data_IF_214537185955
#
_entry.id   IF_214537185955
#
_cell.length_a   1.000
_cell.length_b   1.000
_cell.length_c   1.000
_cell.angle_alpha   90.00
_cell.angle_beta   90.00
_cell.angle_gamma   90.00
#
_symmetry.space_group_name_H-M   'P 1'
#
loop_
_entity.id
_entity.type
_entity.pdbx_description
1 polymer ?
#
# COMPACT_ATOMS: atom_id res chain seq x y z
N UNK A 1 -5.85 8.47 10.96
CA UNK A 1 -5.32 7.20 11.22
C UNK A 1 -6.16 6.45 10.26
N UNK A 2 -5.57 5.40 9.26
CA UNK A 2 -6.00 4.29 8.84
C UNK A 2 -5.88 3.31 9.10
N UNK A 3 -6.37 1.85 10.22
CA UNK A 3 -5.85 0.67 11.23
C UNK A 3 -6.64 -0.34 10.80
N UNK A 4 -6.11 -1.65 10.62
CA UNK A 4 -6.43 -2.90 9.58
C UNK A 4 -6.59 -3.51 11.50
N UNK A 5 -8.14 -3.78 11.46
CA UNK A 5 -8.84 -4.47 12.65
C UNK A 5 -9.29 -5.88 12.13
N UNK A 6 -9.54 -7.10 12.86
CA UNK A 6 -9.82 -8.34 13.16
C UNK A 6 -11.69 -8.09 13.72
N UNK A 7 -12.51 -8.67 12.48
CA UNK A 7 -13.28 -8.40 13.07
C UNK A 7 -13.90 -9.72 13.99
N UNK A 8 -14.58 -9.72 14.96
CA UNK A 8 -14.76 -10.45 15.88
C UNK A 8 -15.87 -11.80 15.45
N UNK A 9 -16.89 -10.95 15.02
CA UNK A 9 -18.05 -12.14 14.22
C UNK A 9 -17.71 -12.60 13.44
N UNK A 10 -17.28 -11.87 12.26
CA UNK A 10 -17.45 -12.54 11.27
C UNK A 10 -15.69 -13.44 10.91
N UNK A 11 -14.63 -13.28 11.47
CA UNK A 11 -13.26 -13.27 11.95
C UNK A 11 -12.41 -12.87 10.01
N UNK A 12 -13.22 -11.53 9.88
CA UNK A 12 -12.27 -10.88 8.88
C UNK A 12 -11.59 -9.77 9.00
N UNK A 13 -10.76 -9.21 8.13
CA UNK A 13 -10.01 -8.06 8.82
C UNK A 13 -10.36 -6.67 7.78
N UNK A 14 -10.11 -5.84 7.87
CA UNK A 14 -11.01 -4.73 7.61
C UNK A 14 -10.54 -3.28 8.32
N UNK A 15 -10.20 -2.09 7.15
CA UNK A 15 -9.72 -0.98 7.88
C UNK A 15 -10.82 0.14 8.35
N UNK A 16 -10.40 0.50 9.21
CA UNK A 16 -11.53 1.95 9.78
C UNK A 16 -10.78 2.84 10.04
N UNK A 17 -11.37 3.95 9.98
CA UNK A 17 -10.60 5.60 10.28
C UNK A 17 -10.75 5.71 11.77
N UNK A 18 -9.46 6.26 12.25
CA UNK A 18 -9.34 6.69 13.94
C UNK A 18 -8.88 8.39 13.39
N UNK A 19 -9.41 9.37 14.31
CA UNK A 19 -9.55 10.32 14.16
C UNK A 19 -8.53 10.81 16.25
N UNK A 20 -7.93 12.19 15.99
CA UNK A 20 -7.07 12.38 17.04
C UNK A 20 -6.60 14.20 16.45
N UNK A 21 -6.72 14.82 17.40
CA UNK A 21 -6.54 16.35 17.55
C UNK A 21 -5.02 16.30 18.08
N UNK A 22 -4.18 15.29 18.19
CA UNK A 22 -3.06 15.43 18.35
C UNK A 22 -2.44 14.25 17.85
N UNK A 23 -0.98 14.69 17.20
CA UNK A 23 0.16 13.83 16.01
C UNK A 23 -0.07 12.62 17.09
N UNK A 24 0.34 12.50 18.50
CA UNK A 24 0.44 11.41 19.08
C UNK A 24 -0.85 10.28 19.89
N UNK A 25 -2.13 11.12 19.91
CA UNK A 25 -3.16 10.99 20.06
C UNK A 25 -3.44 11.24 21.54
N UNK A 26 -4.84 10.38 22.35
CA UNK A 26 -5.37 8.97 21.75
C UNK A 26 -6.05 8.83 20.24
N UNK A 27 -5.87 8.09 19.84
CA UNK A 27 -7.04 8.01 18.60
C UNK A 27 -8.04 7.46 18.92
N UNK A 28 -9.32 8.15 18.44
CA UNK A 28 -10.45 7.46 18.54
C UNK A 28 -11.31 7.31 17.18
N UNK A 29 -12.45 6.45 17.29
CA UNK A 29 -13.15 6.02 16.31
C UNK A 29 -13.78 7.15 15.45
N UNK A 30 -13.51 7.16 14.05
CA UNK A 30 -14.16 8.39 13.44
C UNK A 30 -14.96 7.72 12.06
N UNK A 31 -14.65 6.80 11.77
CA UNK A 31 -15.60 5.93 10.56
C UNK A 31 -16.44 5.37 11.04
N UNK A 32 -18.06 5.27 10.87
CA UNK A 32 -18.83 4.76 11.26
C UNK A 32 -18.67 2.88 11.75
N UNK A 33 -18.13 2.94 10.94
CA UNK A 33 -17.48 1.00 10.75
C UNK A 33 -16.56 1.03 9.98
N UNK A 34 -15.76 -0.27 9.91
CA UNK A 34 -14.48 -0.54 8.64
C UNK A 34 -15.26 0.56 7.15
N UNK A 35 -14.19 0.73 6.56
CA UNK A 35 -14.61 1.18 5.48
C UNK A 35 -13.99 0.33 4.34
N UNK A 36 -13.40 -0.78 4.45
CA UNK A 36 -13.41 -2.11 3.41
C UNK A 36 -14.73 -2.69 3.51
N UNK A 37 -15.12 -3.31 2.14
CA UNK A 37 -16.34 -3.91 1.75
C UNK A 37 -16.80 -5.16 2.98
N UNK A 38 -17.30 -5.24 3.56
CA UNK A 38 -17.91 -6.06 4.68
C UNK A 38 -17.18 -7.46 4.39
N UNK A 39 -17.62 -8.07 3.36
CA UNK A 39 -17.59 -9.14 3.16
C UNK A 39 -15.71 -9.48 2.30
N UNK A 40 -15.36 -8.86 2.17
CA UNK A 40 -13.82 -8.76 2.04
C UNK A 40 -13.04 -9.18 3.29
N UNK A 41 -11.83 -10.45 2.87
CA UNK A 41 -10.60 -10.17 4.21
C UNK A 41 -9.54 -8.87 3.57
N UNK A 42 -9.55 -7.98 3.99
CA UNK A 42 -8.80 -6.32 3.54
C UNK A 42 -8.52 -6.04 4.64
N UNK A 43 -6.66 -5.09 4.41
CA UNK A 43 -5.71 -4.86 5.03
C UNK A 43 -5.32 -3.92 4.58
N UNK A 44 -4.29 -3.02 4.90
CA UNK A 44 -3.52 -1.73 4.84
C UNK A 44 -4.21 -0.57 3.84
N UNK A 45 -5.25 0.01 4.23
CA UNK A 45 -5.96 1.01 3.74
C UNK A 45 -5.17 2.28 4.25
N UNK A 46 -4.97 2.96 3.21
CA UNK A 46 -4.31 4.39 2.94
C UNK A 46 -4.92 5.55 2.08
N UNK A 47 -4.69 6.90 2.98
CA UNK A 47 -5.55 7.91 2.63
C UNK A 47 -4.99 8.44 1.03
N UNK A 48 -5.65 8.60 0.04
CA UNK A 48 -5.20 9.60 -1.18
C UNK A 48 -6.03 10.60 -1.55
N UNK A 49 -5.12 12.21 -2.05
CA UNK A 49 -6.57 12.70 -2.03
C UNK A 49 -6.55 13.25 -3.53
N UNK A 50 -7.27 12.64 -4.23
CA UNK A 50 -7.22 13.31 -5.58
C UNK A 50 -7.09 14.98 -6.45
N UNK A 51 -7.09 15.56 -7.84
CA UNK A 51 -6.66 16.34 -8.09
C UNK A 51 -8.40 17.43 -7.60
N UNK A 52 -9.02 16.59 -7.99
CA UNK A 52 -10.97 17.46 -7.70
C UNK A 52 -10.44 17.54 -6.02
N UNK A 53 -10.02 16.83 -4.59
CA UNK A 53 -9.97 16.96 -3.37
C UNK A 53 -10.81 16.13 -2.85
N UNK A 54 -10.92 14.71 -3.70
CA UNK A 54 -11.96 13.64 -3.29
C UNK A 54 -11.04 12.75 -2.44
N UNK A 55 -10.96 12.36 -1.64
CA UNK A 55 -10.69 11.31 -0.86
C UNK A 55 -10.85 10.16 -1.31
N UNK A 56 -10.46 9.33 -1.59
CA UNK A 56 -10.11 7.81 -1.94
C UNK A 56 -9.35 7.21 -0.51
N UNK A 57 -9.44 5.77 -0.32
CA UNK A 57 -9.07 5.11 0.41
C UNK A 57 -8.00 2.97 -0.70
N UNK A 58 -7.04 3.34 -0.58
CA UNK A 58 -6.46 2.31 -1.36
C UNK A 58 -5.87 1.53 -0.17
N UNK A 59 -6.46 0.42 -1.02
CA UNK A 59 -6.23 -1.12 0.25
C UNK A 59 -5.86 -2.26 -0.53
N UNK A 60 -5.26 -3.32 0.72
CA UNK A 60 -5.11 -4.89 0.08
C UNK A 60 -6.39 -5.35 -0.12
N UNK A 61 -6.66 -6.20 -1.33
CA UNK A 61 -7.69 -7.70 -0.89
C UNK A 61 -7.30 -8.77 -0.81
N UNK A 62 -7.07 -9.61 0.63
CA UNK A 62 -5.94 -10.31 0.91
C UNK A 62 -6.21 -11.38 -0.05
N UNK A 63 -4.75 -11.98 -0.67
CA UNK A 63 -4.75 -13.18 -1.18
C UNK A 63 -4.77 -14.48 -0.58
N UNK A 64 -5.19 -14.03 0.78
CA UNK A 64 -5.76 -15.21 1.93
C UNK A 64 -7.16 -15.96 1.06
N UNK A 65 -8.02 -14.81 0.63
CA UNK A 65 -9.27 -14.88 0.35
C UNK A 65 -9.40 -15.04 -1.58
N UNK A 66 -8.18 -14.07 -2.32
CA UNK A 66 -8.59 -14.53 -3.63
C UNK A 66 -7.35 -14.93 -4.33
N UNK A 67 -6.41 -15.34 -3.83
CA UNK A 67 -5.30 -16.53 -4.08
C UNK A 67 -4.60 -14.93 -4.68
N UNK A 68 -4.46 -14.60 -5.20
CA UNK A 68 -3.68 -13.50 -6.71
C UNK A 68 -4.54 -12.33 -5.83
N UNK A 69 -3.57 -11.72 -4.51
CA UNK A 69 -3.96 -10.42 -3.86
C UNK A 69 -3.86 -9.36 -4.93
N UNK A 70 -5.09 -8.77 -4.46
CA UNK A 70 -5.72 -6.89 -5.19
C UNK A 70 -5.01 -6.16 -4.43
N UNK A 71 -4.96 -5.24 -5.36
CA UNK A 71 -4.78 -3.72 -4.73
C UNK A 71 -6.07 -3.03 -5.45
N UNK A 72 -6.82 -2.76 -4.44
CA UNK A 72 -8.06 -1.36 -4.67
C UNK A 72 -8.10 -0.17 -4.26
N UNK A 73 -8.92 0.41 -4.87
CA UNK A 73 -9.45 1.82 -4.03
C UNK A 73 -11.19 2.24 -4.15
N UNK A 74 -11.57 2.57 -2.98
CA UNK A 74 -12.59 3.21 -2.74
C UNK A 74 -12.70 4.44 -2.71
N UNK A 75 -13.76 4.80 -2.80
CA UNK A 75 -14.06 6.33 -2.67
C UNK A 75 -14.65 6.38 -1.47
N UNK A 76 -14.15 7.77 -0.78
CA UNK A 76 -14.65 7.88 1.13
C UNK A 76 -15.48 9.24 0.91
N UNK A 77 -16.57 9.67 1.55
CA UNK A 77 -16.80 10.81 1.88
C UNK A 77 -15.96 11.55 2.49
N UNK A 78 -16.51 13.11 2.34
CA UNK A 78 -15.57 14.04 2.60
C UNK A 78 -15.43 14.07 3.60
N UNK A 79 -16.14 13.98 4.64
CA UNK A 79 -15.67 13.43 6.15
C UNK A 79 -15.20 12.42 6.41
N UNK A 80 -14.96 11.36 5.46
CA UNK A 80 -14.00 10.35 6.02
C UNK A 80 -14.83 9.31 6.47
N UNK A 81 -16.01 9.31 6.97
CA UNK A 81 -17.05 8.53 8.00
C UNK A 81 -17.21 7.19 7.47
N UNK A 82 -17.41 6.71 5.89
CA UNK A 82 -17.97 5.72 5.08
C UNK A 82 -17.20 5.92 3.80
N UNK A 83 -17.35 4.84 3.23
CA UNK A 83 -17.07 4.53 1.66
C UNK A 83 -18.08 5.04 0.96
N UNK A 84 -17.98 5.09 -0.29
CA UNK A 84 -19.11 5.75 -1.07
C UNK A 84 -18.76 4.96 -2.21
N UNK A 85 -19.69 3.92 -2.90
CA UNK A 85 -19.97 2.86 -3.73
C UNK A 85 -19.04 1.74 -3.72
N UNK A 86 -19.01 1.31 -4.93
CA UNK A 86 -18.29 0.24 -4.77
C UNK A 86 -16.48 0.37 -5.13
N UNK A 87 -15.70 -0.43 -4.37
CA UNK A 87 -14.53 -0.99 -4.66
C UNK A 87 -14.23 -0.88 -6.36
N UNK A 88 -13.25 0.03 -6.74
CA UNK A 88 -12.18 -0.59 -8.08
C UNK A 88 -11.25 -1.34 -7.85
N UNK A 89 -10.81 -2.63 -8.51
CA UNK A 89 -9.56 -3.73 -8.47
C UNK A 89 -8.81 -2.62 -9.29
N UNK A 90 -7.51 -2.15 -8.92
CA UNK A 90 -6.26 -1.24 -9.63
C UNK A 90 -5.48 -2.46 -10.44
N UNK A 91 -4.77 -3.45 -10.01
CA UNK A 91 -4.39 -4.44 -10.75
C UNK A 91 -4.05 -5.78 -9.60
N UNK A 92 -3.96 -7.12 -9.72
CA UNK A 92 -3.89 -7.94 -9.13
C UNK A 92 -1.94 -7.91 -8.78
N UNK A 93 -1.45 -8.55 -7.62
CA UNK A 93 0.00 -9.17 -8.05
C UNK A 93 0.64 -9.67 -8.88
N UNK A 94 0.13 -10.79 -9.41
CA UNK A 94 0.77 -11.12 -10.66
C UNK A 94 1.33 -10.79 -12.17
N UNK A 95 0.57 -9.28 -12.08
CA UNK A 95 0.70 -8.25 -13.03
C UNK A 95 1.92 -7.60 -13.37
N UNK A 96 2.63 -7.47 -11.92
CA UNK A 96 3.93 -6.78 -11.58
C UNK A 96 4.98 -8.00 -11.79
N UNK A 97 6.11 -7.82 -12.97
CA UNK A 97 7.23 -8.86 -13.31
C UNK A 97 7.91 -9.17 -12.30
N UNK A 98 8.07 -8.42 -11.66
CA UNK A 98 9.21 -8.52 -10.39
C UNK A 98 8.31 -9.66 -9.18
N UNK A 99 6.80 -9.67 -9.03
CA UNK A 99 6.29 -10.56 -7.95
C UNK A 99 6.32 -11.94 -8.32
N UNK A 100 6.71 -13.12 -7.38
CA UNK A 100 6.26 -14.38 -7.30
C UNK A 100 5.63 -14.96 -6.17
N UNK A 101 4.91 -16.23 -6.62
CA UNK A 101 3.98 -16.62 -5.67
C UNK A 101 4.56 -17.60 -4.46
N UNK A 102 4.34 -16.68 -3.61
CA UNK A 102 4.45 -16.94 -1.98
C UNK A 102 4.36 -18.66 -1.52
N UNK A 103 5.45 -19.25 -1.28
CA UNK A 103 5.57 -20.56 -0.49
C UNK A 103 5.01 -20.42 0.92
N UNK A 104 3.32 -20.75 0.79
CA UNK A 104 3.13 -20.61 2.40
C UNK A 104 3.01 -22.06 2.49
N UNK A 105 3.70 -22.12 4.12
CA UNK A 105 3.67 -23.72 5.00
C UNK A 105 2.13 -24.75 5.00
N UNK A 106 1.15 -24.03 5.04
CA UNK A 106 -0.34 -24.74 5.01
C UNK A 106 -0.72 -24.30 3.93
N UNK A 107 -0.98 -23.29 2.86
CA UNK A 107 -1.77 -23.31 2.00
C UNK A 107 -0.96 -23.61 0.50
N UNK A 108 -0.42 -24.81 -0.16
CA UNK A 108 0.69 -25.06 -1.05
C UNK A 108 -0.59 -24.92 -2.15
N UNK A 109 -1.36 -23.51 -2.62
CA UNK A 109 -2.18 -23.42 -3.60
C UNK A 109 -0.98 -22.90 -4.98
N UNK A 110 -1.21 -23.21 -6.09
CA UNK A 110 0.24 -22.64 -7.22
C UNK A 110 0.27 -21.45 -7.59
N UNK A 111 -0.71 -20.11 -6.64
CA UNK A 111 -1.00 -18.91 -7.22
C UNK A 111 -1.05 -17.65 -5.98
N UNK A 112 -0.39 -18.16 -4.74
CA UNK A 112 -0.24 -17.10 -3.51
C UNK A 112 0.59 -16.05 -3.82
N UNK A 113 -0.12 -14.76 -4.45
CA UNK A 113 0.74 -13.88 -5.01
C UNK A 113 -0.11 -12.38 -3.48
N UNK A 114 1.05 -11.87 -2.73
CA UNK A 114 1.16 -11.37 -1.55
C UNK A 114 0.59 -9.73 -1.93
N UNK A 115 -0.07 -8.97 -1.79
CA UNK A 115 -0.14 -7.40 -2.11
C UNK A 115 -0.33 -7.17 -0.35
N UNK A 116 0.63 -5.91 0.02
CA UNK A 116 0.94 -5.00 1.38
C UNK A 116 1.26 -3.77 0.84
N UNK A 117 0.89 -2.83 1.59
CA UNK A 117 1.01 -1.59 2.15
C UNK A 117 1.19 -1.06 1.42
N UNK A 118 0.19 -0.72 0.16
CA UNK A 118 -0.29 0.25 -0.63
C UNK A 118 -0.39 1.64 -0.30
N UNK A 119 0.90 2.75 -1.11
CA UNK A 119 1.05 3.93 -0.51
C UNK A 119 0.89 4.91 -2.24
N UNK A 120 0.33 5.72 -2.44
CA UNK A 120 0.31 6.82 -3.46
C UNK A 120 1.20 7.84 -3.19
N UNK A 121 2.33 8.18 -4.01
CA UNK A 121 3.19 9.33 -4.12
C UNK A 121 2.77 9.85 -5.44
N UNK A 122 2.83 11.68 -5.11
CA UNK A 122 3.14 12.33 -6.58
C UNK A 122 4.00 12.30 -6.66
N UNK A 123 5.14 11.77 -8.04
CA UNK A 123 6.03 12.59 -8.61
C UNK A 123 6.23 13.88 -8.96
N UNK A 124 8.04 14.39 -8.59
CA UNK A 124 7.80 15.89 -8.91
C UNK A 124 7.93 16.31 -10.43
N UNK A 125 7.51 15.38 -11.31
CA UNK A 125 7.25 15.60 -12.88
C UNK A 125 6.05 16.51 -13.28
N UNK A 126 5.77 16.69 -12.59
CA UNK A 126 4.06 17.44 -12.91
C UNK A 126 3.16 16.56 -12.61
N UNK A 127 3.24 15.73 -11.45
CA UNK A 127 2.53 14.78 -10.07
C UNK A 127 1.48 13.36 -11.10
N UNK A 128 2.55 12.95 -11.73
CA UNK A 128 2.82 11.67 -11.75
C UNK A 128 2.22 10.77 -10.84
N UNK A 129 1.58 9.98 -10.90
CA UNK A 129 1.03 9.24 -9.39
C UNK A 129 1.40 7.62 -9.71
N UNK A 130 2.06 7.80 -8.48
CA UNK A 130 3.26 6.19 -8.37
C UNK A 130 2.41 5.66 -6.89
N UNK A 131 2.26 4.32 -7.39
CA UNK A 131 1.41 3.62 -6.13
C UNK A 131 2.99 2.42 -6.06
N UNK A 132 3.51 2.55 -4.86
CA UNK A 132 4.22 2.16 -3.92
C UNK A 132 3.58 0.88 -3.13
N UNK A 133 3.81 -0.57 -3.18
CA UNK A 133 3.34 -1.79 -2.56
C UNK A 133 4.79 -2.68 -2.23
N UNK A 134 4.21 -3.71 -1.39
CA UNK A 134 5.05 -4.92 -1.61
C UNK A 134 4.57 -5.91 -1.11
N UNK A 135 5.54 -6.79 -2.23
CA UNK A 135 5.14 -8.00 -2.21
C UNK A 135 6.59 -9.06 -2.03
N UNK A 136 6.37 -10.66 -2.47
CA UNK A 136 7.58 -11.67 -1.94
C UNK A 136 8.48 -12.04 -3.68
N UNK A 137 9.59 -11.74 -3.70
CA UNK A 137 10.40 -12.22 -4.59
C UNK A 137 11.04 -13.60 -4.29
N UNK A 138 10.78 -14.70 -4.83
CA UNK A 138 11.26 -15.71 -4.54
C UNK A 138 11.23 -16.01 -2.80
N UNK A 139 10.37 -15.93 -2.31
CA UNK A 139 9.63 -15.71 -0.90
C UNK A 139 10.56 -14.92 0.29
N UNK A 140 11.12 -13.96 -0.59
CA UNK A 140 11.80 -12.84 0.17
C UNK A 140 11.10 -11.59 0.25
N UNK A 141 10.96 -11.15 1.61
CA UNK A 141 9.89 -9.86 1.07
C UNK A 141 10.78 -8.73 0.61
N UNK A 142 10.37 -8.09 -0.14
CA UNK A 142 10.36 -6.69 -1.02
C UNK A 142 9.16 -5.79 -1.29
N UNK A 143 10.01 -4.58 -0.99
CA UNK A 143 9.71 -3.11 -1.27
C UNK A 143 9.38 -3.36 -3.20
N UNK A 144 8.11 -3.33 -3.71
CA UNK A 144 7.88 -3.69 -4.69
C UNK A 144 8.48 -2.89 -5.79
N UNK A 145 8.50 -2.92 -7.22
CA UNK A 145 8.63 -2.06 -8.29
C UNK A 145 7.69 -0.95 -7.82
N UNK A 146 7.48 0.44 -8.48
CA UNK A 146 6.82 1.49 -8.77
C UNK A 146 5.63 0.87 -9.94
N UNK A 147 4.37 1.15 -9.33
CA UNK A 147 3.04 1.44 -10.56
C UNK A 147 2.99 2.73 -10.58
N UNK A 148 2.71 2.82 -11.83
CA UNK A 148 2.57 3.99 -12.61
C UNK A 148 1.44 4.44 -13.10
N UNK A 149 0.28 4.94 -12.79
CA UNK A 149 -0.87 5.05 -13.37
C UNK A 149 -0.72 6.09 -14.77
N UNK A 150 -0.94 5.30 -15.71
CA UNK A 150 -0.58 5.98 -17.33
C UNK A 150 -1.35 7.62 -17.69
N UNK A 151 -2.95 7.67 -16.55
CA UNK A 151 -3.86 8.68 -16.90
C UNK A 151 -3.37 9.29 -15.43
N UNK A 152 -2.75 9.60 -14.91
CA UNK A 152 -2.52 10.28 -13.52
C UNK A 152 -3.78 10.25 -12.52
N UNK A 153 -4.62 9.21 -12.99
CA UNK A 153 -6.07 8.95 -12.07
C UNK A 153 -5.68 7.74 -11.19
N UNK A 154 -6.40 7.74 -10.07
CA UNK A 154 -5.92 6.74 -9.50
C UNK A 154 -6.27 5.30 -9.49
N UNK A 155 -8.08 5.22 -10.71
CA UNK A 155 -8.09 4.28 -11.29
C UNK A 155 -6.86 3.61 -12.44
N UNK A 156 -6.32 4.17 -12.73
CA UNK A 156 -5.10 3.09 -13.57
C UNK A 156 -5.37 3.98 -15.18
N UNK A 157 -5.29 3.55 -15.51
CA UNK A 157 -4.81 1.40 -15.94
C UNK A 157 -3.24 1.91 -15.27
N UNK A 158 -2.63 0.94 -14.38
CA UNK A 158 -1.54 0.82 -14.14
C UNK A 158 -0.28 0.17 -14.45
N UNK A 159 0.88 0.62 -14.47
CA UNK A 159 2.02 0.09 -15.23
C UNK A 159 3.56 0.02 -14.52
N UNK A 160 3.60 -1.94 -14.44
CA UNK A 160 4.76 -2.32 -13.11
C UNK A 160 6.21 -1.95 -13.45
N UNK A 161 7.06 -1.62 -12.77
CA UNK A 161 8.50 -1.32 -12.63
C UNK A 161 8.96 -2.74 -12.79
N UNK A 162 9.49 -3.23 -13.75
CA UNK A 162 10.20 -4.63 -14.04
C UNK A 162 11.30 -5.13 -12.50
N UNK A 163 11.36 -4.35 -11.90
CA UNK A 163 12.04 -4.62 -11.10
C UNK A 163 11.88 -3.92 -9.45
N UNK A 164 12.00 -4.72 -8.23
CA UNK A 164 11.41 -3.77 -6.67
C UNK A 164 12.49 -2.89 -6.22
N UNK A 165 11.88 -2.18 -5.80
CA UNK A 165 12.88 -0.80 -5.68
C UNK A 165 13.85 -1.49 -4.25
N UNK A 166 13.60 -2.43 -3.00
CA UNK A 166 13.99 -2.80 -1.98
C UNK A 166 13.93 -4.58 -2.16
N UNK A 167 15.21 -5.05 -2.07
CA UNK A 167 15.08 -6.69 -1.82
C UNK A 167 15.15 -7.00 -0.73
N UNK A 168 16.22 -6.20 0.18
CA UNK A 168 17.23 -6.73 1.05
C UNK A 168 16.11 -7.10 2.50
N UNK A 169 14.93 -8.00 2.20
CA UNK A 169 14.18 -8.76 3.23
C UNK A 169 13.09 -7.51 4.02
N UNK A 170 12.20 -6.47 3.51
CA UNK A 170 11.76 -5.83 3.66
C UNK A 170 10.73 -4.71 2.96
N UNK A 171 9.87 -4.02 3.19
CA UNK A 171 8.47 -3.64 2.39
C UNK A 171 7.86 -2.62 3.60
N UNK A 172 6.41 -2.91 2.85
CA UNK A 172 5.69 -1.88 3.32
C UNK A 172 6.34 -0.64 3.51
N UNK A 173 6.38 0.41 2.69
CA UNK A 173 7.43 1.51 2.63
C UNK A 173 6.06 2.51 2.18
N UNK A 174 6.53 3.53 2.63
CA UNK A 174 6.02 4.57 2.46
C UNK A 174 7.17 5.50 2.02
N UNK A 175 6.65 6.90 1.11
CA UNK A 175 8.06 8.12 0.96
C UNK A 175 7.21 9.44 1.82
N UNK A 176 8.75 10.19 2.28
CA UNK A 176 7.94 11.38 2.53
C UNK A 176 8.82 12.30 2.41
N UNK A 177 9.09 13.57 2.78
CA UNK A 177 10.13 14.65 2.50
C UNK A 177 9.88 14.80 4.54
N UNK A 178 11.85 14.97 4.71
CA UNK A 178 11.49 15.23 5.73
C UNK A 178 11.48 17.18 5.91
N UNK A 179 12.39 17.34 7.27
CA UNK A 179 11.80 19.27 7.51
C UNK A 179 12.84 19.92 6.50
N UNK A 180 13.90 19.34 5.59
CA UNK A 180 14.83 19.82 5.18
C UNK A 180 14.56 19.53 3.66
N UNK A 181 13.41 19.18 2.74
CA UNK A 181 12.61 18.87 2.07
C UNK A 181 14.08 17.29 1.43
N UNK A 182 14.69 16.72 1.93
CA UNK A 182 15.04 15.20 1.57
C UNK A 182 13.75 14.44 1.77
N UNK A 183 13.68 13.38 0.12
CA UNK A 183 12.89 12.53 -0.01
C UNK A 183 13.98 11.07 0.86
N UNK A 184 12.71 10.76 1.34
CA UNK A 184 12.82 9.23 2.02
C UNK A 184 11.91 8.45 1.82
N UNK A 185 12.51 7.12 1.91
CA UNK A 185 11.47 5.74 1.78
C UNK A 185 11.79 5.03 3.53
N UNK A 186 11.00 5.30 3.93
CA UNK A 186 10.77 4.33 5.20
C UNK A 186 9.87 2.85 4.81
N UNK A 187 10.41 2.11 5.91
CA UNK A 187 10.15 0.91 5.50
C UNK A 187 10.46 0.26 6.73
N UNK A 188 10.02 -1.14 6.89
CA UNK A 188 11.00 -2.24 8.15
C UNK A 188 11.42 -3.03 7.27
N UNK A 189 12.79 -3.63 8.10
CA UNK A 189 13.83 -4.85 7.60
C UNK A 189 14.42 -5.09 8.93
N UNK A 190 14.62 -6.46 9.38
CA UNK A 190 14.24 -7.72 8.19
C UNK A 190 13.10 -7.63 8.17
N UNK A 191 12.10 -8.73 7.28
CA UNK A 191 10.81 -9.30 7.82
C UNK A 191 10.51 -10.30 8.17
N UNK A 192 11.30 -10.34 9.71
CA UNK A 192 11.77 -11.50 10.31
C UNK A 192 11.15 -11.27 12.10
N UNK A 193 10.43 -11.54 12.68
CA UNK A 193 9.84 -11.38 14.09
C UNK A 193 10.95 -11.60 15.45
N UNK A 194 11.38 -11.09 16.04
CA UNK A 194 10.49 -9.59 16.32
C UNK A 194 11.84 -8.64 15.77
N UNK A 195 12.59 -9.10 15.03
CA UNK A 195 14.04 -8.74 14.60
C UNK A 195 13.77 -7.56 13.57
N UNK A 196 12.51 -7.25 13.63
CA UNK A 196 12.18 -5.96 12.19
C UNK A 196 12.17 -4.29 12.87
N UNK A 197 12.91 -3.55 12.19
CA UNK A 197 13.49 -1.64 12.60
C UNK A 197 13.00 -1.25 11.45
N UNK A 198 12.61 0.14 11.87
CA UNK A 198 12.42 0.83 10.46
C UNK A 198 13.85 1.24 10.13
N UNK A 199 13.43 1.42 9.21
CA UNK A 199 14.81 1.75 8.39
C UNK A 199 14.65 3.21 7.21
N UNK A 200 15.27 4.35 7.16
CA UNK A 200 14.88 5.09 6.35
C UNK A 200 16.27 5.76 5.60
N UNK A 201 16.03 5.23 4.14
CA UNK A 201 16.41 5.35 2.84
C UNK A 201 16.66 6.54 2.21
N UNK A 202 17.52 7.17 1.74
CA UNK A 202 17.45 8.42 1.26
C UNK A 202 17.28 8.43 -0.04
N UNK A 203 15.97 8.92 -0.88
CA UNK A 203 15.80 8.76 -2.13
C UNK A 203 16.00 10.08 -3.63
N UNK A 204 15.99 9.76 -4.29
CA UNK A 204 15.91 10.81 -5.57
C UNK A 204 14.61 10.39 -6.26
N UNK A 205 14.08 11.99 -6.49
CA UNK A 205 12.88 11.65 -7.74
C UNK A 205 13.57 12.10 -8.59
N UNK A 206 13.52 11.57 -9.87
CA UNK A 206 14.24 11.74 -10.91
C UNK A 206 13.68 12.14 -12.24
N UNK A 207 12.51 12.84 -12.20
CA UNK A 207 11.63 13.53 -13.37
C UNK A 207 10.04 12.22 -13.38
N UNK A 208 10.40 11.34 -11.64
CA UNK A 208 9.13 10.15 -11.82
C UNK A 208 10.09 9.16 -11.32
N UNK A 209 11.12 8.90 -12.29
CA UNK A 209 12.33 7.72 -11.18
C UNK A 209 12.80 7.83 -9.89
N UNK A 210 11.92 7.65 -9.55
CA UNK A 210 12.90 6.89 -7.67
C UNK A 210 13.35 6.32 -7.74
N UNK A 211 14.73 6.36 -7.13
CA UNK A 211 16.11 5.85 -6.55
C UNK A 211 16.58 5.84 -5.53
N UNK A 212 17.63 4.80 -5.11
CA UNK A 212 18.20 5.35 -3.56
C UNK A 212 19.22 6.36 -4.11
N UNK A 213 19.20 7.41 -3.41
CA UNK A 213 20.89 7.93 -3.65
C UNK A 213 21.53 7.32 -3.68
N UNK A 214 22.18 6.40 -2.82
CA UNK A 214 23.49 5.74 -2.67
C UNK A 214 23.60 4.62 -4.46
N UNK A 215 22.92 4.67 -5.09
CA UNK A 215 23.10 4.25 -6.15
C UNK A 215 23.50 4.77 -7.51
N UNK A 216 24.44 5.35 -7.12
CA UNK A 216 25.08 6.76 -7.90
C UNK A 216 26.84 5.91 -8.09
#
# INVERSE_FOLDING_TARGET
>A
MFATFLLKESGKRGTAILKSDSLTGPFHPHSDEIVTPKDWFSLDGTLYIDEGGMPWMVFCHEWIQVGDGEICAVRLSKDLKKSTGEPVTLFAASEAPWATSFQHKTRNTRKNYVTDGPYIYRAENGGELLLLWASFVDNIYAQGGISRSSTRKITGPWIHDEKPLFSSDGGHGMLFHDLHNQLYLTLHSPNKTPNERPVFIKMIDSNGGIRRQDDE
#
